data_IF_903636513145
#
_entry.id   IF_903636513145
#
_cell.length_a   1.000
_cell.length_b   1.000
_cell.length_c   1.000
_cell.angle_alpha   90.00
_cell.angle_beta   90.00
_cell.angle_gamma   90.00
#
_symmetry.space_group_name_H-M   'P 1'
#
loop_
_entity.id
_entity.type
_entity.pdbx_description
1 polymer ?
#
# COMPACT_ATOMS: atom_id res chain seq x y z
N UNK A 1 2.22 -12.91 -8.94
CA UNK A 1 1.07 -11.87 -9.37
C UNK A 1 1.00 -10.68 -9.74
N UNK A 2 0.74 -10.06 -10.80
CA UNK A 2 1.38 -8.91 -11.15
C UNK A 2 0.38 -8.05 -11.21
N UNK A 3 0.39 -6.60 -10.49
CA UNK A 3 -0.61 -5.79 -10.08
C UNK A 3 -1.01 -5.09 -11.28
N UNK A 4 -2.47 -4.86 -11.43
CA UNK A 4 -2.88 -4.07 -12.56
C UNK A 4 -3.29 -5.39 -13.78
N UNK A 5 -2.92 -6.58 -13.51
CA UNK A 5 -3.54 -7.53 -14.21
C UNK A 5 -3.89 -8.89 -13.40
N UNK A 6 -3.15 -9.32 -12.84
CA UNK A 6 -3.83 -10.31 -12.14
C UNK A 6 -4.96 -10.02 -11.30
N UNK A 7 -5.83 -11.30 -10.50
CA UNK A 7 -7.13 -11.22 -10.13
C UNK A 7 -6.45 -11.87 -8.35
N UNK A 8 -7.38 -11.47 -7.59
CA UNK A 8 -7.20 -12.11 -6.09
C UNK A 8 -9.01 -12.74 -5.81
N UNK A 9 -8.99 -13.57 -5.42
CA UNK A 9 -10.60 -13.99 -4.75
C UNK A 9 -10.08 -14.76 -3.42
N UNK A 10 -11.30 -14.01 -2.79
CA UNK A 10 -11.23 -14.38 -1.58
C UNK A 10 -12.84 -14.34 -0.73
N UNK A 11 -12.44 -15.41 -0.17
CA UNK A 11 -13.91 -16.28 0.49
C UNK A 11 -13.16 -15.88 2.34
N UNK A 12 -14.33 -15.64 2.82
CA UNK A 12 -14.03 -15.45 4.35
C UNK A 12 -15.18 -15.87 4.83
N UNK A 13 -15.54 -16.12 6.42
CA UNK A 13 -16.57 -16.51 6.90
C UNK A 13 -16.70 -16.86 8.49
N UNK A 14 -17.21 -16.17 9.42
CA UNK A 14 -16.85 -16.26 10.39
C UNK A 14 -16.58 -17.80 11.28
N UNK A 15 -16.00 -17.76 12.12
CA UNK A 15 -15.94 -19.26 12.66
C UNK A 15 -16.73 -19.50 13.60
N UNK A 16 -17.67 -20.76 13.02
CA UNK A 16 -18.39 -21.48 14.33
C UNK A 16 -18.40 -22.01 15.30
N UNK A 17 -17.28 -21.66 15.36
CA UNK A 17 -17.21 -21.97 17.38
C UNK A 17 -17.29 -20.91 18.22
N UNK A 18 -17.33 -19.63 17.64
CA UNK A 18 -17.86 -18.41 18.63
C UNK A 18 -19.46 -17.94 19.00
N UNK A 19 -19.59 -17.76 20.05
CA UNK A 19 -20.77 -17.67 20.31
C UNK A 19 -21.93 -17.19 19.51
N UNK A 20 -22.99 -17.07 19.41
CA UNK A 20 -23.94 -16.08 18.43
C UNK A 20 -24.01 -14.79 19.30
N UNK A 21 -24.09 -13.79 18.42
CA UNK A 21 -24.43 -12.51 18.90
C UNK A 21 -22.62 -11.83 19.05
N UNK A 22 -21.52 -12.52 18.85
CA UNK A 22 -20.59 -12.10 18.36
C UNK A 22 -20.01 -10.66 17.34
N UNK A 23 -20.90 -10.78 16.13
CA UNK A 23 -21.05 -10.54 14.86
C UNK A 23 -22.15 -9.51 15.09
N UNK A 24 -22.32 -9.20 16.16
CA UNK A 24 -23.97 -8.05 16.07
C UNK A 24 -23.50 -6.90 15.90
N UNK A 25 -22.03 -6.35 15.93
CA UNK A 25 -21.53 -5.19 15.68
C UNK A 25 -20.67 -4.81 14.42
N UNK A 26 -20.74 -5.79 13.78
CA UNK A 26 -19.97 -5.94 12.19
C UNK A 26 -21.32 -5.47 11.12
N UNK A 27 -21.21 -4.56 10.54
CA UNK A 27 -21.32 -3.88 9.51
C UNK A 27 -21.05 -3.89 7.81
N UNK A 28 -19.30 -3.48 8.08
CA UNK A 28 -18.97 -3.97 6.52
C UNK A 28 -18.05 -4.67 6.61
N UNK A 29 -17.13 -5.35 5.32
CA UNK A 29 -15.97 -5.74 5.64
C UNK A 29 -14.72 -4.94 4.23
N UNK A 30 -13.61 -5.06 5.13
CA UNK A 30 -12.67 -4.21 4.31
C UNK A 30 -11.57 -5.78 4.30
N UNK A 31 -10.91 -5.94 2.73
CA UNK A 31 -9.74 -6.90 3.07
C UNK A 31 -8.61 -5.84 2.17
N UNK A 32 -7.68 -6.31 3.06
CA UNK A 32 -6.44 -5.36 2.37
C UNK A 32 -5.36 -6.83 2.50
N UNK A 33 -4.17 -6.20 1.88
CA UNK A 33 -2.70 -6.97 1.73
C UNK A 33 -1.53 -6.10 2.54
N UNK A 34 -1.38 -7.22 3.28
CA UNK A 34 -0.65 -7.34 4.80
C UNK A 34 1.12 -7.80 4.57
N UNK A 35 1.96 -6.86 4.36
CA UNK A 35 3.40 -7.35 4.22
C UNK A 35 3.78 -8.17 4.84
N UNK A 36 4.37 -9.42 4.94
CA UNK A 36 4.91 -10.25 5.10
C UNK A 36 6.44 -10.00 5.89
N UNK A 37 6.63 -10.74 7.09
CA UNK A 37 7.51 -10.37 8.25
C UNK A 37 9.10 -10.19 7.30
N UNK A 38 9.17 -11.08 6.38
CA UNK A 38 10.11 -10.86 4.95
C UNK A 38 10.17 -9.45 4.92
N UNK A 39 9.37 -9.24 4.07
CA UNK A 39 9.02 -8.08 3.26
C UNK A 39 9.04 -6.56 4.34
N UNK A 40 8.77 -6.71 5.91
CA UNK A 40 8.90 -5.49 6.55
C UNK A 40 10.31 -5.44 6.97
N UNK A 41 11.28 -6.27 7.19
CA UNK A 41 12.96 -6.49 7.63
C UNK A 41 13.48 -4.65 7.18
N UNK A 42 13.71 -4.19 7.62
CA UNK A 42 14.35 -2.39 7.73
C UNK A 42 13.41 -1.05 6.77
N UNK A 43 12.48 -1.66 6.97
CA UNK A 43 11.35 -0.89 6.56
C UNK A 43 10.08 -0.70 7.88
N UNK A 44 10.64 0.46 8.70
CA UNK A 44 9.51 0.84 9.90
C UNK A 44 8.51 1.35 9.11
N UNK A 45 8.36 1.52 7.78
CA UNK A 45 7.04 1.67 7.21
C UNK A 45 6.26 0.55 7.00
N UNK A 46 6.45 -0.17 7.05
CA UNK A 46 5.81 -1.29 6.85
C UNK A 46 5.27 -2.55 8.74
N UNK A 47 5.73 -1.69 9.81
CA UNK A 47 5.96 -2.37 11.12
C UNK A 47 4.62 -3.16 11.37
N UNK A 48 4.61 -4.17 11.83
CA UNK A 48 3.26 -4.73 12.60
C UNK A 48 3.66 -4.32 14.21
N UNK A 49 2.25 -3.61 14.36
CA UNK A 49 2.10 -3.62 16.01
C UNK A 49 0.84 -3.84 16.19
N UNK A 50 0.72 -4.18 17.74
CA UNK A 50 -0.48 -4.76 17.93
C UNK A 50 -1.99 -4.43 17.89
N UNK A 51 -1.59 -2.57 18.27
CA UNK A 51 -2.41 -1.92 18.12
C UNK A 51 -3.00 -1.13 16.99
N UNK A 52 -4.23 -1.89 16.26
CA UNK A 52 -4.72 -1.46 14.80
C UNK A 52 -4.25 -0.31 14.22
N UNK A 53 -4.66 0.78 15.16
CA UNK A 53 -5.01 1.80 14.72
C UNK A 53 -3.24 2.37 14.38
N UNK A 54 -2.32 1.91 14.80
CA UNK A 54 -1.13 1.94 14.74
C UNK A 54 -0.13 0.85 13.56
N UNK A 55 -1.00 -0.10 13.45
CA UNK A 55 -0.39 -1.19 12.67
C UNK A 55 -0.34 -0.61 10.87
N UNK A 56 0.67 -0.81 10.69
CA UNK A 56 1.71 -0.39 9.47
C UNK A 56 1.52 -1.53 8.15
N UNK A 57 0.97 -2.83 8.40
CA UNK A 57 1.29 -3.92 8.09
C UNK A 57 0.39 -3.96 6.62
N UNK A 58 -0.70 -3.22 6.87
CA UNK A 58 -1.84 -3.79 6.27
C UNK A 58 -2.12 -2.58 5.49
N UNK A 59 -1.53 -2.09 4.00
CA UNK A 59 -1.39 -0.72 3.70
C UNK A 59 -2.38 -0.79 2.85
N UNK A 60 -2.72 -1.63 1.83
CA UNK A 60 -3.51 -1.84 0.77
C UNK A 60 -4.80 -2.19 0.38
N UNK A 61 -5.88 -1.51 0.02
CA UNK A 61 -6.85 -2.03 0.18
C UNK A 61 -7.36 -2.62 -1.05
N UNK A 62 -7.73 -4.15 -1.06
CA UNK A 62 -8.25 -5.17 -2.38
C UNK A 62 -9.68 -4.80 -2.58
N UNK A 63 -10.58 -4.51 -1.27
CA UNK A 63 -12.37 -4.52 -1.26
C UNK A 63 -12.01 -3.75 -0.18
N UNK A 64 -13.15 -2.80 -0.19
CA UNK A 64 -13.67 -1.75 0.63
C UNK A 64 -15.05 -1.72 0.81
N UNK A 65 -15.54 -2.10 2.08
CA UNK A 65 -16.91 -1.39 2.65
C UNK A 65 -18.08 -1.86 2.26
N UNK A 66 -17.56 -3.82 1.68
CA UNK A 66 -18.51 -4.46 1.39
C UNK A 66 -19.90 -4.74 2.55
N UNK A 67 -20.89 -4.69 2.07
CA UNK A 67 -21.66 -5.73 3.28
C UNK A 67 -21.27 -6.97 4.15
N UNK A 68 -21.34 -7.07 5.67
CA UNK A 68 -21.44 -8.15 5.78
C UNK A 68 -22.43 -9.15 6.05
N UNK A 69 -22.51 -9.99 5.46
CA UNK A 69 -23.76 -11.11 5.31
C UNK A 69 -22.99 -12.21 5.93
N UNK A 70 -23.79 -12.79 6.85
CA UNK A 70 -24.10 -13.75 7.78
C UNK A 70 -25.75 -14.43 7.37
N UNK A 71 -25.64 -16.17 7.47
CA UNK A 71 -24.69 -17.00 7.80
C UNK A 71 -23.95 -17.50 6.39
N UNK A 72 -24.03 -16.21 5.34
CA UNK A 72 -23.34 -16.95 3.97
C UNK A 72 -21.80 -17.04 4.13
N UNK A 73 -21.33 -17.69 3.50
CA UNK A 73 -19.30 -17.59 2.84
C UNK A 73 -19.64 -16.35 1.92
N UNK A 74 -18.54 -15.61 2.06
CA UNK A 74 -18.46 -14.16 1.62
C UNK A 74 -17.60 -14.29 0.73
N UNK A 75 -17.74 -13.97 -1.10
CA UNK A 75 -16.63 -14.28 -2.12
C UNK A 75 -16.62 -13.13 -2.75
N UNK A 76 -15.06 -12.92 -2.95
CA UNK A 76 -15.44 -11.49 -3.56
C UNK A 76 -13.90 -11.50 -4.52
N UNK A 77 -13.91 -11.35 -6.00
CA UNK A 77 -13.05 -11.30 -6.91
C UNK A 77 -12.91 -9.68 -6.83
N UNK A 78 -11.44 -9.34 -7.05
CA UNK A 78 -10.95 -8.14 -7.20
C UNK A 78 -9.45 -8.41 -7.92
N UNK A 79 -9.06 -7.54 -9.18
CA UNK A 79 -7.97 -7.01 -9.52
C UNK A 79 -6.69 -6.53 -8.41
N UNK A 80 -5.64 -6.87 -8.26
CA UNK A 80 -4.35 -6.05 -7.51
C UNK A 80 -4.50 -4.86 -8.23
N UNK A 81 -4.76 -3.94 -7.16
CA UNK A 81 -4.01 -2.47 -7.75
C UNK A 81 -2.88 -2.25 -8.47
N UNK A 82 -2.55 -1.11 -9.24
CA UNK A 82 -1.94 -0.73 -9.70
C UNK A 82 -0.11 -0.20 -9.08
N UNK A 83 -0.84 0.53 -7.57
CA UNK A 83 0.02 0.94 -6.64
C UNK A 83 0.71 0.18 -5.89
N UNK A 84 0.17 -1.39 -6.03
CA UNK A 84 0.81 -2.58 -4.88
C UNK A 84 2.13 -2.38 -5.25
N UNK A 85 3.06 -2.71 -4.54
CA UNK A 85 4.40 -2.33 -4.59
C UNK A 85 4.81 -3.72 -4.22
N UNK A 86 6.08 -4.20 -4.90
CA UNK A 86 6.71 -5.52 -5.51
C UNK A 86 7.14 -6.37 -4.16
N UNK A 87 6.27 -7.11 -3.57
CA UNK A 87 6.63 -7.92 -1.88
C UNK A 87 6.09 -8.85 -2.04
N UNK A 88 6.00 -9.80 -0.83
CA UNK A 88 5.12 -10.41 0.09
C UNK A 88 4.26 -9.96 0.56
N UNK A 89 2.80 -10.59 0.56
CA UNK A 89 2.02 -10.63 1.17
C UNK A 89 1.07 -11.97 1.67
N UNK A 90 -0.13 -11.56 2.93
CA UNK A 90 -0.69 -12.22 3.18
C UNK A 90 -2.03 -11.53 3.32
N UNK A 91 -3.46 -12.18 3.16
CA UNK A 91 -4.56 -11.13 3.51
C UNK A 91 -5.01 -11.06 4.41
N UNK A 92 -5.81 -10.23 4.76
CA UNK A 92 -6.28 -9.68 6.43
C UNK A 92 -7.93 -9.41 5.82
N UNK A 93 -8.85 -9.63 6.57
CA UNK A 93 -10.05 -9.37 6.10
C UNK A 93 -10.58 -8.48 7.61
N UNK A 94 -11.01 -7.44 7.52
CA UNK A 94 -11.72 -6.66 8.84
C UNK A 94 -13.21 -6.31 8.88
N UNK A 95 -13.46 -6.67 9.56
CA UNK A 95 -14.79 -6.28 9.73
C UNK A 95 -14.89 -5.22 10.84
N UNK A 96 -15.79 -3.84 10.49
CA UNK A 96 -16.31 -2.90 10.72
C UNK A 96 -17.71 -2.58 11.26
N UNK A 97 -17.69 -1.95 12.02
CA UNK A 97 -18.89 -1.30 12.58
C UNK A 97 -19.40 -0.26 12.23
N UNK A 98 -20.72 0.37 12.71
CA UNK A 98 -21.27 1.27 11.54
C UNK A 98 -20.37 3.00 11.81
N UNK A 99 -19.46 2.89 12.89
CA UNK A 99 -18.94 4.04 12.52
C UNK A 99 -17.58 4.14 11.38
N UNK A 100 -17.61 2.48 11.18
CA UNK A 100 -16.10 2.55 10.10
C UNK A 100 -14.91 2.01 11.07
N UNK A 101 -15.12 1.34 12.12
CA UNK A 101 -13.85 0.87 13.37
C UNK A 101 -13.23 -0.25 12.66
N UNK A 102 -12.10 -0.63 12.68
CA UNK A 102 -12.27 -2.22 12.82
C UNK A 102 -11.64 -2.52 13.94
N UNK A 103 -13.35 -3.60 13.95
CA UNK A 103 -13.53 -4.75 15.79
C UNK A 103 -13.47 -5.71 15.32
N UNK A 104 -12.73 -6.44 14.61
CA UNK A 104 -12.30 -7.46 14.54
C UNK A 104 -12.17 -8.12 13.01
N UNK A 105 -10.61 -8.91 13.02
CA UNK A 105 -10.13 -9.21 11.65
C UNK A 105 -9.86 -11.23 11.82
N UNK A 106 -9.94 -11.70 10.23
CA UNK A 106 -9.39 -13.12 10.14
C UNK A 106 -7.95 -12.82 9.49
N UNK A 107 -7.53 -13.32 9.49
CA UNK A 107 -5.66 -13.31 7.98
C UNK A 107 -5.92 -14.77 7.96
N UNK A 108 -4.86 -14.85 6.36
CA UNK A 108 -4.69 -16.53 6.08
C UNK A 108 -3.32 -16.79 6.24
N UNK A 109 -2.95 -16.02 7.18
CA UNK A 109 -1.42 -16.82 7.50
C UNK A 109 -1.91 -17.43 9.58
N UNK A 110 -0.51 -17.71 9.98
CA UNK A 110 -0.57 -18.16 10.87
C UNK A 110 -0.01 -16.74 12.01
N UNK A 111 0.35 -17.02 13.06
CA UNK A 111 0.56 -16.17 14.57
C UNK A 111 1.97 -15.81 13.67
N UNK A 112 3.21 -16.24 13.22
CA UNK A 112 4.35 -15.69 12.80
C UNK A 112 4.44 -15.38 11.76
N UNK A 113 3.09 -15.01 10.54
CA UNK A 113 3.05 -15.04 9.77
C UNK A 113 3.79 -15.14 8.53
N UNK A 114 4.12 -16.59 8.55
CA UNK A 114 4.93 -17.48 7.74
C UNK A 114 4.56 -17.91 6.55
N UNK A 115 3.15 -19.06 6.74
CA UNK A 115 2.32 -19.76 5.96
C UNK A 115 1.38 -18.79 4.82
N UNK A 116 0.81 -19.17 4.12
CA UNK A 116 0.08 -18.93 3.16
C UNK A 116 0.38 -17.59 2.33
N UNK A 117 1.44 -17.19 2.58
CA UNK A 117 1.99 -15.86 1.75
C UNK A 117 2.23 -16.06 0.38
N UNK A 118 2.66 -14.88 -0.40
CA UNK A 118 2.43 -14.66 -1.59
C UNK A 118 3.19 -13.72 -2.08
N UNK A 119 3.57 -13.66 -3.28
CA UNK A 119 4.41 -12.49 -4.13
C UNK A 119 3.38 -11.67 -5.04
N UNK A 120 3.69 -10.60 -5.23
CA UNK A 120 2.93 -9.24 -5.96
C UNK A 120 4.08 -9.07 -6.12
N UNK A 121 4.16 -8.78 -7.93
CA UNK A 121 5.34 -7.71 -8.58
C UNK A 121 4.45 -6.69 -9.10
N UNK A 122 5.10 -5.14 -8.50
CA UNK A 122 4.45 -4.15 -8.94
C UNK A 122 4.99 -3.79 -10.61
N UNK A 123 3.76 -3.47 -10.86
CA UNK A 123 3.91 -2.98 -12.57
C UNK A 123 5.17 -1.80 -12.29
N UNK A 124 6.25 -2.39 -13.83
CA UNK A 124 7.71 -1.89 -13.92
C UNK A 124 7.26 -0.47 -14.71
N UNK A 125 6.46 0.49 -14.12
CA UNK A 125 6.43 1.88 -14.93
C UNK A 125 7.31 2.70 -14.23
N UNK A 126 7.61 3.48 -14.81
CA UNK A 126 8.18 5.24 -14.54
C UNK A 126 7.32 5.44 -14.42
N UNK A 127 7.26 6.19 -13.04
CA UNK A 127 5.92 7.20 -12.63
C UNK A 127 6.29 8.26 -13.60
N UNK A 128 5.09 8.87 -14.21
CA UNK A 128 4.95 9.85 -14.79
C UNK A 128 5.73 10.82 -13.65
N UNK A 129 5.20 11.10 -12.45
CA UNK A 129 5.99 12.03 -11.53
C UNK A 129 7.57 12.29 -11.96
N UNK A 130 7.88 10.91 -11.75
CA UNK A 130 9.31 10.83 -11.86
C UNK A 130 9.91 11.62 -13.49
N UNK A 131 9.10 10.83 -14.20
CA UNK A 131 9.57 11.79 -15.53
C UNK A 131 9.87 12.69 -15.77
N UNK A 132 8.50 13.64 -15.07
CA UNK A 132 8.50 14.96 -15.12
C UNK A 132 9.53 15.92 -13.96
N UNK A 133 9.39 15.38 -12.81
CA UNK A 133 10.75 15.81 -12.08
C UNK A 133 12.20 15.59 -12.68
N UNK A 134 12.69 14.78 -13.65
CA UNK A 134 13.71 13.80 -13.97
C UNK A 134 13.99 15.44 -15.17
N UNK A 135 12.70 15.49 -16.00
CA UNK A 135 12.61 17.01 -16.85
C UNK A 135 12.88 18.18 -16.54
N UNK A 136 12.47 18.17 -15.39
CA UNK A 136 12.72 19.80 -14.58
C UNK A 136 13.70 19.90 -13.66
N UNK A 137 14.55 19.16 -13.51
CA UNK A 137 15.65 19.28 -12.48
C UNK A 137 16.93 19.28 -13.68
N UNK A 138 16.79 18.54 -15.00
CA UNK A 138 17.50 18.61 -15.85
C UNK A 138 17.69 19.98 -16.69
N UNK A 139 16.74 20.56 -16.86
CA UNK A 139 16.09 21.81 -17.37
C UNK A 139 16.88 22.27 -16.72
N UNK A 140 16.78 22.56 -15.16
CA UNK A 140 17.30 23.82 -14.33
C UNK A 140 18.53 23.78 -14.26
N UNK A 141 19.32 22.70 -14.25
CA UNK A 141 20.83 22.51 -14.05
C UNK A 141 21.33 23.14 -15.21
N UNK A 142 21.02 22.66 -16.66
CA UNK A 142 21.35 23.33 -17.70
C UNK A 142 21.38 24.65 -17.76
N UNK A 143 19.92 25.55 -16.91
CA UNK A 143 19.34 26.94 -16.88
C UNK A 143 20.80 27.68 -15.88
N UNK A 144 20.91 26.99 -15.13
CA UNK A 144 21.60 27.08 -13.71
C UNK A 144 23.35 27.57 -14.07
N UNK A 145 23.76 26.54 -14.93
CA UNK A 145 25.14 26.50 -15.57
C UNK A 145 25.05 27.91 -16.64
N UNK A 146 24.31 27.89 -17.19
CA UNK A 146 24.19 29.19 -17.92
C UNK A 146 24.48 30.66 -17.43
N UNK A 147 23.52 30.81 -16.32
CA UNK A 147 23.07 31.66 -15.96
C UNK A 147 24.67 31.77 -15.04
N UNK A 148 25.78 31.25 -14.10
CA UNK A 148 26.62 31.21 -13.33
C UNK A 148 27.45 31.66 -14.40
N UNK A 149 27.76 30.86 -15.61
CA UNK A 149 28.99 31.63 -16.97
C UNK A 149 28.31 33.49 -17.18
N UNK A 150 27.04 33.18 -17.49
CA UNK A 150 26.64 34.68 -18.20
C UNK A 150 26.56 35.80 -16.70
N UNK A 151 26.73 35.40 -15.45
CA UNK A 151 26.74 36.19 -14.36
C UNK A 151 28.83 36.43 -14.25
N UNK A 152 29.25 35.66 -14.43
CA UNK A 152 30.66 35.35 -14.12
C UNK A 152 31.23 36.53 -15.19
N UNK A 153 30.47 36.43 -16.39
CA UNK A 153 31.13 37.23 -17.85
C UNK A 153 30.91 38.58 -17.44
N UNK A 154 29.87 38.61 -16.99
CA UNK A 154 29.43 40.26 -16.63
C UNK A 154 30.53 41.00 -15.25
N UNK A 155 30.60 39.93 -14.29
CA UNK A 155 31.73 40.28 -13.35
C UNK A 155 33.03 40.70 -13.44
N UNK A 156 33.83 39.74 -14.72
CA UNK A 156 35.07 40.22 -15.39
C UNK A 156 35.05 40.99 -15.69
N UNK A 157 34.04 41.60 -17.02
CA UNK A 157 33.84 42.58 -17.94
C UNK A 157 33.90 44.37 -16.95
N UNK A 158 33.49 43.59 -15.74
CA UNK A 158 33.28 45.39 -15.15
C UNK A 158 34.02 44.83 -13.86
N UNK A 159 35.19 44.67 -14.26
CA UNK A 159 36.57 44.71 -13.24
C UNK A 159 37.43 44.91 -14.26
N UNK A 160 37.48 44.52 -15.34
CA UNK A 160 38.51 45.80 -16.48
C UNK A 160 38.12 47.04 -16.86
N UNK A 161 36.91 47.36 -16.13
CA UNK A 161 36.75 48.71 -16.47
C UNK A 161 37.14 49.57 -15.49
N UNK A 162 37.44 49.26 -14.11
CA UNK A 162 37.85 50.08 -12.94
C UNK A 162 39.66 50.25 -12.89
#
# INVERSE_FOLDING_TARGET
>A
LKAGEDEITVTWSLNSTFPAGVDSSYKTVTIKLCYAPISQKDRGWRKTVDNLVKDKTCQHKIVANKPYIFPSNNTFTSTVLRDVPTATYFIRAYAQNSEGDEVAYGQTTDSHKAVNLFEIQAITGRHVSLDIASICFSAFSIVSLFGFFFLEKRKSKASESK
#
